data_IF_875397341024
#
_entry.id   IF_875397341024
#
_cell.length_a   1.000
_cell.length_b   1.000
_cell.length_c   1.000
_cell.angle_alpha   90.00
_cell.angle_beta   90.00
_cell.angle_gamma   90.00
#
_symmetry.space_group_name_H-M   'P 1'
#
loop_
_entity.id
_entity.type
_entity.pdbx_description
1 polymer ?
#
# COMPACT_ATOMS: atom_id res chain seq x y z
N UNK A 1 0.88 6.78 9.23
CA UNK A 1 1.21 5.80 7.95
C UNK A 1 1.62 4.69 8.39
N UNK A 2 0.75 3.26 8.52
CA UNK A 2 1.40 2.18 8.98
C UNK A 2 1.91 1.59 7.71
N UNK A 3 2.91 1.09 7.87
CA UNK A 3 3.34 0.14 6.75
C UNK A 3 3.40 -1.06 7.33
N UNK A 4 2.54 -2.38 7.12
CA UNK A 4 2.77 -3.57 7.35
C UNK A 4 2.33 -4.85 6.16
N UNK A 5 2.96 -5.80 6.28
CA UNK A 5 2.91 -7.10 5.52
C UNK A 5 1.97 -8.23 6.05
N UNK A 6 1.45 -7.66 6.91
CA UNK A 6 0.23 -9.01 7.41
C UNK A 6 -1.06 -8.87 6.89
N UNK A 7 -1.91 -9.49 6.24
CA UNK A 7 -3.29 -9.18 5.88
C UNK A 7 -4.17 -9.08 7.32
N UNK A 8 -3.96 -9.77 8.20
CA UNK A 8 -4.78 -9.53 9.69
C UNK A 8 -5.25 -8.44 9.70
N UNK A 9 -4.19 -7.52 9.62
CA UNK A 9 -4.14 -6.07 10.38
C UNK A 9 -4.92 -5.43 9.50
N UNK A 10 -5.14 -5.48 8.12
CA UNK A 10 -6.32 -4.81 7.00
C UNK A 10 -7.61 -4.58 7.89
N UNK A 11 -7.48 -6.60 8.28
CA UNK A 11 -9.30 -6.28 8.35
C UNK A 11 -9.50 -5.74 9.90
N UNK A 12 -8.82 -5.31 11.03
CA UNK A 12 -8.78 -4.79 12.08
C UNK A 12 -8.53 -3.10 11.82
N UNK A 13 -7.95 -2.69 10.88
CA UNK A 13 -7.61 -1.25 10.59
C UNK A 13 -9.53 -0.99 9.99
N UNK A 14 -9.49 -1.71 9.39
CA UNK A 14 -11.20 -1.71 8.38
C UNK A 14 -12.34 -1.48 9.90
N UNK A 15 -12.06 -2.27 10.52
CA UNK A 15 -12.78 -1.98 11.40
C UNK A 15 -13.22 -0.64 12.57
N UNK A 16 -12.09 -0.02 12.19
CA UNK A 16 -11.71 1.52 13.20
C UNK A 16 -12.08 2.43 12.05
N UNK A 17 -13.48 3.13 11.88
CA UNK A 17 -14.16 3.79 11.33
C UNK A 17 -13.17 5.43 11.69
N UNK A 18 -11.97 5.37 10.86
CA UNK A 18 -11.51 7.25 10.82
C UNK A 18 -10.45 6.82 9.89
N UNK A 19 -10.43 8.08 8.64
CA UNK A 19 -9.57 7.92 8.01
C UNK A 19 -7.41 7.91 7.61
N UNK A 20 -7.85 6.54 7.67
CA UNK A 20 -5.94 5.76 7.86
C UNK A 20 -6.15 5.24 6.21
N UNK A 21 -4.95 6.25 5.68
CA UNK A 21 -4.78 6.03 3.94
C UNK A 21 -3.99 4.82 3.96
N UNK A 22 -4.29 3.42 3.42
CA UNK A 22 -4.12 2.19 4.03
C UNK A 22 -3.61 2.13 2.42
N UNK A 23 -2.33 1.65 2.37
CA UNK A 23 -0.73 0.92 1.66
C UNK A 23 -0.71 -0.16 1.74
N UNK A 24 -1.15 -1.55 1.16
CA UNK A 24 -1.10 -2.71 0.95
C UNK A 24 0.31 -2.89 0.22
N UNK A 25 1.50 -3.85 0.85
CA UNK A 25 2.61 -4.45 -0.25
C UNK A 25 2.58 -6.17 -0.70
N UNK A 26 1.86 -6.06 -1.24
CA UNK A 26 2.22 -7.27 -1.92
C UNK A 26 3.06 -7.96 -3.01
N UNK A 27 4.33 -7.54 -2.43
CA UNK A 27 5.01 -8.09 -3.31
C UNK A 27 6.19 -9.38 -2.91
N UNK A 28 6.12 -9.90 -1.70
CA UNK A 28 6.61 -11.39 -1.18
C UNK A 28 7.26 -11.29 -0.61
N UNK A 29 8.63 -12.19 -0.53
CA UNK A 29 10.09 -11.94 -0.17
C UNK A 29 10.87 -11.26 -1.24
N UNK A 30 11.10 -9.73 -1.33
CA UNK A 30 12.17 -9.13 -1.59
C UNK A 30 13.17 -8.52 -1.37
N UNK A 31 14.17 -8.21 -1.93
CA UNK A 31 15.33 -7.39 -1.40
C UNK A 31 14.80 -5.89 -0.79
N UNK A 32 15.09 -5.15 0.53
CA UNK A 32 15.18 -4.10 0.72
C UNK A 32 15.58 -2.95 -0.62
N UNK A 33 16.47 -3.37 -1.05
CA UNK A 33 16.86 -2.32 -2.03
C UNK A 33 15.85 -2.53 -3.67
N UNK A 34 15.16 -3.50 -3.89
CA UNK A 34 14.33 -3.56 -5.25
C UNK A 34 13.05 -3.09 -4.19
N UNK A 35 12.78 -3.48 -3.48
CA UNK A 35 11.32 -2.79 -2.49
C UNK A 35 11.84 -1.41 -2.49
N UNK A 36 12.68 -0.09 -2.31
CA UNK A 36 13.18 0.97 -1.98
C UNK A 36 13.38 1.37 -3.65
N UNK A 37 13.98 0.63 -4.42
CA UNK A 37 12.96 1.35 -6.00
C UNK A 37 11.96 1.26 -6.56
N UNK A 38 11.20 -0.15 -6.28
CA UNK A 38 9.97 -0.52 -6.06
C UNK A 38 9.32 1.10 -6.24
N UNK A 39 9.48 1.28 -4.39
CA UNK A 39 8.50 2.71 -3.85
C UNK A 39 8.78 4.05 -4.45
N UNK A 40 10.35 4.00 -4.88
CA UNK A 40 10.58 5.44 -5.30
C UNK A 40 10.32 5.38 -6.71
N UNK A 41 9.92 4.36 -7.48
CA UNK A 41 9.82 4.70 -8.54
C UNK A 41 7.92 5.16 -9.17
N UNK A 42 7.34 4.21 -8.16
CA UNK A 42 6.04 4.31 -7.94
C UNK A 42 5.36 5.38 -6.76
N UNK A 43 6.12 6.35 -5.88
CA UNK A 43 5.83 7.35 -5.26
C UNK A 43 4.85 8.10 -5.85
N UNK A 44 4.77 9.03 -7.17
CA UNK A 44 4.00 10.10 -7.35
C UNK A 44 2.81 9.61 -7.92
N UNK A 45 2.56 8.17 -8.31
CA UNK A 45 1.58 7.84 -8.45
C UNK A 45 0.55 6.76 -7.35
N UNK A 46 1.41 6.44 -6.14
CA UNK A 46 1.00 6.20 -5.06
C UNK A 46 -0.09 7.64 -4.63
N UNK A 47 1.27 8.76 -4.23
CA UNK A 47 0.54 9.66 -3.55
C UNK A 47 -0.75 10.81 -4.29
N UNK A 48 -0.69 10.42 -5.40
CA UNK A 48 -2.20 10.81 -6.68
C UNK A 48 -3.25 9.73 -5.66
N UNK A 49 -3.03 8.43 -5.76
CA UNK A 49 -3.83 7.82 -5.92
C UNK A 49 -4.27 7.70 -4.06
N UNK A 50 -3.46 8.05 -3.47
CA UNK A 50 -3.97 8.15 -1.83
C UNK A 50 -4.58 9.31 -1.68
N UNK A 51 -4.67 10.30 -2.49
CA UNK A 51 -5.45 11.66 -2.47
C UNK A 51 -6.94 11.47 -2.67
N UNK A 52 -7.11 10.55 -3.48
CA UNK A 52 -8.48 10.36 -3.96
C UNK A 52 -9.01 8.97 -3.38
N UNK A 53 -8.44 8.33 -2.72
CA UNK A 53 -8.59 6.95 -2.82
C UNK A 53 -7.94 6.37 -0.88
N UNK A 54 -9.08 5.66 -0.37
CA UNK A 54 -8.74 4.91 1.23
C UNK A 54 -7.54 4.06 1.10
N UNK A 55 -7.68 3.23 0.29
CA UNK A 55 -6.79 1.86 -0.16
C UNK A 55 -6.34 1.86 -1.41
N UNK A 56 -5.05 1.79 -1.01
CA UNK A 56 -4.21 1.16 -2.45
C UNK A 56 -2.98 0.01 -2.05
N UNK A 57 -2.95 -0.84 -3.10
CA UNK A 57 -2.12 -1.79 -3.06
C UNK A 57 -0.86 -1.83 -4.05
N UNK A 58 0.35 -1.96 -3.93
CA UNK A 58 1.42 -1.95 -4.48
C UNK A 58 1.80 -3.49 -4.70
N UNK A 59 2.25 -3.93 -5.84
CA UNK A 59 2.72 -5.27 -5.75
C UNK A 59 3.82 -4.64 -7.22
N UNK A 60 4.75 -5.73 -7.36
CA UNK A 60 5.88 -6.02 -8.23
C UNK A 60 5.68 -5.17 -9.66
N UNK A 61 4.19 -5.72 -10.35
CA UNK A 61 4.63 -5.48 -11.28
C UNK A 61 2.86 -4.77 -11.37
N UNK A 62 2.25 -4.13 -10.46
CA UNK A 62 0.61 -3.53 -10.95
C UNK A 62 0.79 -2.59 -9.32
N UNK A 63 0.04 -2.05 -9.48
CA UNK A 63 -0.89 -1.02 -8.07
C UNK A 63 -2.52 -1.18 -8.46
N UNK A 64 -2.88 -1.50 -7.71
CA UNK A 64 -4.16 -1.66 -7.71
C UNK A 64 -4.98 -0.91 -6.43
N UNK A 65 -6.19 -0.46 -6.95
CA UNK A 65 -6.96 0.65 -6.03
C UNK A 65 -8.30 -0.24 -5.37
N UNK A 66 -8.47 0.05 -4.14
CA UNK A 66 -9.96 -0.88 -3.57
C UNK A 66 -11.06 0.34 -3.40
N UNK A 67 -12.19 -0.46 -3.46
CA UNK A 67 -13.22 0.39 -3.24
C UNK A 67 -13.49 0.87 -1.93
#
# INVERSE_FOLDING_TARGET
MVVTKDGDFVQDLLLRKEPYKLLLISTGNIRNRDLEELFLRNLPTLASLLKDHTFVELGRDFITVHF
#
